data_IF_438018705423
#
_entry.id   IF_438018705423
#
_cell.length_a   1.000
_cell.length_b   1.000
_cell.length_c   1.000
_cell.angle_alpha   90.00
_cell.angle_beta   90.00
_cell.angle_gamma   90.00
#
_symmetry.space_group_name_H-M   'P 1'
#
loop_
_entity.id
_entity.type
_entity.pdbx_description
1 polymer ?
#
# COMPACT_ATOMS: atom_id res chain seq x y z
N UNK A 1 17.22 -8.65 -2.53
CA UNK A 1 17.11 -10.33 -2.91
C UNK A 1 17.64 -11.10 -2.31
N UNK A 2 18.17 -11.24 -0.71
CA UNK A 2 18.48 -12.55 -0.46
C UNK A 2 17.66 -12.54 0.85
N UNK A 3 17.08 -11.70 1.25
CA UNK A 3 15.85 -11.75 2.73
C UNK A 3 14.70 -12.76 2.28
N UNK A 4 14.00 -12.17 0.57
CA UNK A 4 12.90 -12.68 0.61
C UNK A 4 13.31 -14.25 0.15
N UNK A 5 14.45 -14.58 -0.55
CA UNK A 5 14.62 -15.91 -0.94
C UNK A 5 14.77 -16.66 0.62
N UNK A 6 15.21 -16.35 1.74
CA UNK A 6 15.20 -17.15 2.55
C UNK A 6 14.09 -16.71 3.66
N UNK A 7 13.01 -16.30 3.38
CA UNK A 7 11.95 -16.07 3.66
C UNK A 7 11.01 -17.34 2.83
N UNK A 8 11.20 -17.23 1.51
CA UNK A 8 10.60 -18.31 0.90
C UNK A 8 11.41 -20.02 1.81
N UNK A 9 12.50 -20.34 1.33
CA UNK A 9 13.03 -21.05 2.63
C UNK A 9 12.48 -21.60 3.49
N UNK A 10 12.17 -20.84 4.61
CA UNK A 10 11.64 -20.81 6.41
C UNK A 10 10.14 -21.33 6.02
N UNK A 11 9.26 -20.49 5.22
CA UNK A 11 7.87 -20.93 4.76
C UNK A 11 8.02 -22.70 3.83
N UNK A 12 8.60 -23.07 3.01
CA UNK A 12 8.91 -24.07 2.47
C UNK A 12 9.20 -25.36 3.64
N UNK A 13 10.29 -24.95 4.24
CA UNK A 13 10.66 -25.83 5.72
C UNK A 13 9.43 -25.59 7.01
N UNK A 14 8.69 -25.17 6.71
CA UNK A 14 7.59 -24.75 8.18
C UNK A 14 6.40 -26.02 7.29
N UNK A 15 6.19 -26.79 6.61
CA UNK A 15 5.41 -27.49 6.08
C UNK A 15 4.09 -27.14 6.27
N UNK A 16 3.85 -25.64 6.82
CA UNK A 16 1.85 -25.38 6.78
C UNK A 16 1.64 -25.58 6.05
N UNK A 17 0.14 -26.64 5.90
CA UNK A 17 -0.28 -25.95 4.44
C UNK A 17 -1.29 -24.97 4.19
N UNK A 18 -1.93 -24.30 4.92
CA UNK A 18 -1.95 -22.46 5.36
C UNK A 18 -1.43 -21.73 4.25
N UNK A 19 -0.23 -21.94 4.30
CA UNK A 19 0.52 -20.63 3.78
C UNK A 19 0.50 -21.62 2.14
N UNK A 20 0.17 -22.91 1.37
CA UNK A 20 -0.01 -23.04 0.06
C UNK A 20 -0.78 -21.87 -0.60
N UNK A 21 -1.52 -21.46 0.17
CA UNK A 21 -2.58 -20.11 -0.79
C UNK A 21 -1.71 -18.88 -0.38
N UNK A 22 -1.28 -18.49 0.53
CA UNK A 22 -0.15 -17.51 0.84
C UNK A 22 1.17 -17.44 -0.69
N UNK A 23 1.48 -18.60 -0.59
CA UNK A 23 2.84 -19.06 -2.05
C UNK A 23 1.65 -18.66 -3.40
N UNK A 24 0.89 -19.10 -3.48
CA UNK A 24 -0.10 -18.61 -4.69
C UNK A 24 -0.16 -17.37 -5.01
N UNK A 25 -0.72 -16.84 -3.84
CA UNK A 25 -1.04 -15.07 -4.13
C UNK A 25 0.30 -14.10 -4.40
N UNK A 26 1.19 -15.11 -3.46
CA UNK A 26 2.85 -14.51 -3.55
C UNK A 26 3.60 -14.43 -5.13
N UNK A 27 3.58 -15.83 -5.14
CA UNK A 27 4.02 -15.60 -6.84
C UNK A 27 3.20 -14.94 -7.39
N UNK A 28 1.79 -14.69 -7.56
CA UNK A 28 0.65 -13.90 -8.62
C UNK A 28 1.71 -12.60 -8.52
N UNK A 29 1.99 -11.93 -7.39
CA UNK A 29 1.99 -10.35 -7.02
C UNK A 29 3.67 -10.45 -6.98
N UNK A 30 4.57 -11.05 -7.46
CA UNK A 30 5.88 -11.17 -6.92
C UNK A 30 6.84 -9.80 -7.96
N UNK A 31 6.14 -9.87 -8.87
CA UNK A 31 7.13 -8.39 -9.64
C UNK A 31 6.73 -7.06 -8.09
N UNK A 32 5.54 -6.97 -8.04
CA UNK A 32 4.82 -5.93 -7.05
C UNK A 32 5.64 -5.98 -6.12
N UNK A 33 5.75 -7.36 -5.02
CA UNK A 33 6.41 -7.84 -4.22
C UNK A 33 8.03 -7.52 -3.98
N UNK A 34 8.29 -7.75 -5.31
CA UNK A 34 10.09 -7.43 -5.43
C UNK A 34 10.57 -6.32 -5.69
N UNK A 35 9.78 -5.30 -6.53
CA UNK A 35 10.05 -3.74 -6.76
C UNK A 35 10.09 -3.62 -4.98
N UNK A 36 9.05 -3.76 -4.21
CA UNK A 36 9.35 -3.27 -2.74
C UNK A 36 10.61 -3.29 -2.23
N UNK A 37 11.42 -4.47 -2.31
CA UNK A 37 12.64 -4.70 -1.75
C UNK A 37 13.43 -4.16 -2.40
N UNK A 38 13.15 -3.63 -3.25
CA UNK A 38 14.56 -3.02 -4.63
C UNK A 38 14.01 -1.86 -4.69
N UNK A 39 13.37 -1.35 -4.77
CA UNK A 39 13.06 0.46 -4.86
C UNK A 39 12.46 1.14 -3.52
N UNK A 40 12.00 0.07 -2.36
CA UNK A 40 11.55 0.50 -1.05
C UNK A 40 10.28 1.54 -1.83
N UNK A 41 9.61 1.53 -3.01
CA UNK A 41 8.48 2.30 -2.98
C UNK A 41 7.35 1.33 -2.24
N UNK A 42 6.90 2.15 -1.33
CA UNK A 42 5.74 1.56 -0.06
C UNK A 42 4.88 2.26 -0.51
N UNK A 43 3.63 1.51 -0.51
CA UNK A 43 1.95 1.57 -0.80
C UNK A 43 1.62 2.41 0.42
N UNK A 44 2.54 2.35 1.59
CA UNK A 44 2.26 3.05 2.66
C UNK A 44 1.80 4.39 2.67
N UNK A 45 2.37 5.22 1.72
CA UNK A 45 2.10 6.63 1.89
C UNK A 45 0.12 6.90 0.92
N UNK A 46 -0.43 5.54 0.47
CA UNK A 46 -1.44 5.92 -0.13
C UNK A 46 -2.05 5.17 0.92
N UNK A 47 -1.61 4.40 1.27
CA UNK A 47 -2.70 3.40 2.71
C UNK A 47 -2.82 3.87 4.10
N UNK A 48 -1.70 5.08 4.05
CA UNK A 48 -1.81 5.71 5.31
C UNK A 48 -3.31 7.16 4.97
N UNK A 49 -2.98 7.40 3.83
CA UNK A 49 -3.95 8.36 3.22
C UNK A 49 -5.41 7.92 3.21
N UNK A 50 -5.66 6.74 2.60
CA UNK A 50 -6.73 5.50 2.65
C UNK A 50 -7.21 5.78 3.95
N UNK A 51 -6.28 5.07 5.23
CA UNK A 51 -6.96 5.12 6.47
C UNK A 51 -7.84 6.49 6.91
N UNK A 52 -6.74 7.60 6.51
CA UNK A 52 -6.94 9.15 7.08
C UNK A 52 -8.89 9.47 6.13
N UNK A 53 -8.89 8.91 5.24
CA UNK A 53 -9.90 9.44 4.39
C UNK A 53 -10.85 8.38 4.93
N UNK A 54 -10.78 7.27 5.41
CA UNK A 54 -12.00 6.09 5.76
C UNK A 54 -12.67 6.95 7.29
N UNK A 55 -11.19 7.45 7.88
CA UNK A 55 -11.66 8.05 9.32
C UNK A 55 -12.51 8.84 9.26
N UNK A 56 -12.25 9.90 8.18
CA UNK A 56 -12.74 11.33 7.85
C UNK A 56 -14.50 10.94 7.47
N UNK A 57 -14.36 10.00 6.53
CA UNK A 57 -15.81 9.55 6.31
C UNK A 57 -16.46 8.62 7.58
N UNK A 58 -16.13 8.44 8.47
CA UNK A 58 -16.65 8.20 9.49
C UNK A 58 -17.03 9.00 10.30
N UNK A 59 -16.15 10.13 10.62
CA UNK A 59 -17.07 11.13 11.54
C UNK A 59 -17.64 12.07 11.35
N UNK A 60 -18.25 12.03 10.07
CA UNK A 60 -18.96 12.89 9.34
C UNK A 60 -20.49 11.86 8.93
N UNK A 61 -20.48 10.90 9.22
CA UNK A 61 -21.07 9.55 8.75
C UNK A 61 -21.31 9.49 7.50
N UNK A 62 -20.00 9.46 6.74
CA UNK A 62 -20.63 9.63 5.22
C UNK A 62 -20.13 10.73 4.49
N UNK A 63 -20.21 10.78 3.39
CA UNK A 63 -20.18 12.42 2.59
C UNK A 63 -21.49 13.23 2.05
N UNK A 64 -21.91 14.23 3.18
CA UNK A 64 -23.45 15.04 2.86
C UNK A 64 -22.66 16.09 2.00
N UNK A 65 -21.86 16.70 1.77
CA UNK A 65 -21.46 17.69 0.93
C UNK A 65 -20.34 17.44 0.12
N UNK A 66 -20.07 17.50 -0.59
CA UNK A 66 -18.90 16.64 -1.88
C UNK A 66 -17.89 18.20 -2.29
N UNK A 67 -18.56 18.76 -1.71
CA UNK A 67 -17.84 20.48 -1.82
C UNK A 67 -16.81 20.23 -0.95
N UNK A 68 -16.83 20.36 -0.07
CA UNK A 68 -16.47 20.83 1.51
C UNK A 68 -15.73 19.25 1.89
N UNK A 69 -15.90 18.20 1.14
CA UNK A 69 -15.42 17.11 1.47
C UNK A 69 -14.10 16.81 0.58
N UNK A 70 -14.52 17.29 -0.64
CA UNK A 70 -13.16 17.71 -1.71
C UNK A 70 -12.09 18.69 -1.16
N UNK A 71 -12.59 19.76 -0.61
CA UNK A 71 -12.03 20.69 0.32
C UNK A 71 -10.66 20.21 1.45
N UNK A 72 -11.71 19.14 2.29
CA UNK A 72 -11.07 18.65 3.21
C UNK A 72 -9.77 17.43 2.95
N UNK A 73 -10.34 16.40 1.56
CA UNK A 73 -9.15 15.89 0.99
C UNK A 73 -7.77 16.73 0.57
N UNK A 74 -7.75 17.45 -0.18
CA UNK A 74 -6.92 18.48 -0.94
C UNK A 74 -5.83 18.89 0.60
N UNK A 75 -6.34 19.24 1.95
CA UNK A 75 -6.00 19.06 3.11
C UNK A 75 -4.96 17.89 3.60
N UNK A 76 -5.63 16.87 3.39
CA UNK A 76 -5.23 15.68 4.07
C UNK A 76 -4.37 15.02 3.03
N UNK A 77 -4.23 15.52 1.97
CA UNK A 77 -3.22 15.20 1.12
C UNK A 77 -1.83 16.10 1.34
N UNK A 78 -1.77 17.39 1.57
CA UNK A 78 -0.67 18.25 1.82
C UNK A 78 0.11 17.87 2.91
N UNK A 79 -0.46 17.06 3.97
CA UNK A 79 0.37 16.67 5.60
C UNK A 79 1.40 15.14 4.67
N UNK A 80 1.33 14.68 3.74
CA UNK A 80 2.26 14.07 3.11
C UNK A 80 3.97 14.73 2.69
N UNK A 81 4.85 14.67 3.25
CA UNK A 81 5.82 15.28 2.64
C UNK A 81 6.36 14.76 1.99
N UNK A 82 6.86 16.04 0.75
CA UNK A 82 6.51 15.79 -0.68
C UNK A 82 7.93 14.88 -0.66
N UNK A 83 8.47 14.31 -0.61
CA UNK A 83 10.14 13.61 -0.18
C UNK A 83 9.47 12.58 -1.35
N UNK A 84 7.81 11.89 -1.23
CA UNK A 84 7.60 10.85 -1.61
C UNK A 84 6.69 10.52 -2.98
N UNK A 85 6.34 12.07 -3.60
CA UNK A 85 5.76 12.68 -4.86
C UNK A 85 6.95 12.11 -6.02
N UNK A 86 7.86 12.74 -5.44
CA UNK A 86 8.05 12.35 -6.76
C UNK A 86 8.77 11.09 -7.85
N UNK A 87 8.61 10.02 -7.10
CA UNK A 87 8.19 8.88 -7.66
C UNK A 87 7.11 8.28 -8.15
N UNK A 88 5.98 9.34 -7.77
CA UNK A 88 4.74 9.15 -8.78
C UNK A 88 4.40 9.66 -10.06
N UNK A 89 5.32 8.40 -10.70
CA UNK A 89 4.99 8.72 -12.10
C UNK A 89 3.73 8.09 -12.53
N UNK A 90 3.25 7.64 -11.54
CA UNK A 90 1.62 6.79 -11.97
C UNK A 90 0.53 6.95 -12.31
N UNK A 91 0.29 8.35 -13.06
CA UNK A 91 -0.57 9.07 -13.90
C UNK A 91 -0.43 9.41 -15.57
N UNK A 92 0.95 8.40 -15.90
CA UNK A 92 1.31 7.87 -17.28
C UNK A 92 1.62 7.35 -17.87
N UNK A 93 0.94 6.26 -17.95
CA UNK A 93 0.87 5.23 -19.26
C UNK A 93 -0.29 4.18 -19.00
#
# INVERSE_FOLDING_TARGET
MTKLAHWFREVEESDLRSFNMLKKTFMVHYNDILNYFNSRSTHASAESFNVKVKNFRLQFRGVKDKTFFLFRLTQLLELIPKKGLEDANFLRK
#
